data_IF_858326989126
#
_entry.id   IF_858326989126
#
_cell.length_a   1.000
_cell.length_b   1.000
_cell.length_c   1.000
_cell.angle_alpha   90.00
_cell.angle_beta   90.00
_cell.angle_gamma   90.00
#
_symmetry.space_group_name_H-M   'P 1'
#
loop_
_entity.id
_entity.type
_entity.pdbx_description
1 polymer ?
#
# COMPACT_ATOMS: atom_id res chain seq x y z
N UNK A 1 -8.42 1.34 12.37
CA UNK A 1 -7.08 0.92 12.35
C UNK A 1 -6.36 2.37 11.07
N UNK A 2 -5.20 2.82 11.98
CA UNK A 2 -4.49 3.54 11.42
C UNK A 2 -3.61 3.26 10.52
N UNK A 3 -3.51 2.11 9.97
CA UNK A 3 -2.64 1.77 8.72
C UNK A 3 -3.51 1.81 7.67
N UNK A 4 -4.71 1.51 7.34
CA UNK A 4 -5.80 1.76 6.48
C UNK A 4 -6.66 2.27 6.14
N UNK A 5 -6.47 3.37 5.18
CA UNK A 5 -7.51 4.15 4.87
C UNK A 5 -8.85 3.86 3.63
N UNK A 6 -8.45 2.73 3.35
CA UNK A 6 -9.67 2.38 2.10
C UNK A 6 -9.82 0.67 1.95
N UNK A 7 -10.75 -0.02 2.12
CA UNK A 7 -11.42 -1.11 2.22
C UNK A 7 -11.93 -1.62 0.09
N UNK A 8 -11.19 -2.62 -0.25
CA UNK A 8 -11.83 -2.54 -1.26
C UNK A 8 -11.88 -3.96 -1.61
N UNK A 9 -13.44 -4.24 -1.64
CA UNK A 9 -13.89 -5.48 -1.85
C UNK A 9 -14.66 -6.22 -3.13
N UNK A 10 -13.94 -6.99 -3.67
CA UNK A 10 -14.27 -7.91 -5.10
C UNK A 10 -14.42 -8.89 -5.39
N UNK A 11 -15.21 -9.98 -5.82
CA UNK A 11 -15.43 -10.87 -5.69
C UNK A 11 -15.11 -11.80 -4.31
N UNK A 12 -15.40 -11.86 -3.68
CA UNK A 12 -15.03 -11.98 -2.28
C UNK A 12 -13.69 -11.88 -1.82
N UNK A 13 -13.02 -11.13 -2.35
CA UNK A 13 -11.49 -10.85 -2.43
C UNK A 13 -11.56 -8.96 -2.16
N UNK A 14 -10.71 -9.15 -0.36
CA UNK A 14 -10.32 -7.74 -0.14
C UNK A 14 -8.82 -7.18 -0.57
N UNK A 15 -8.89 -6.16 -0.70
CA UNK A 15 -7.53 -5.46 -1.08
C UNK A 15 -7.54 -3.88 0.09
N UNK A 16 -6.82 -4.13 0.83
CA UNK A 16 -6.43 -2.97 1.45
C UNK A 16 -5.59 -1.57 1.29
N UNK A 17 -6.07 -0.38 1.23
CA UNK A 17 -4.97 0.45 0.94
C UNK A 17 -4.84 1.37 1.87
N UNK A 18 -3.63 1.60 2.08
CA UNK A 18 -2.84 2.83 2.84
C UNK A 18 -2.42 3.69 1.91
N UNK A 19 -2.61 5.23 1.97
CA UNK A 19 -2.83 6.40 1.75
C UNK A 19 -1.85 7.48 2.62
N UNK A 20 -1.72 7.10 3.84
CA UNK A 20 -1.71 8.33 4.85
C UNK A 20 -0.28 9.05 4.56
N UNK A 21 0.91 8.24 4.54
CA UNK A 21 1.44 8.77 3.41
C UNK A 21 2.05 9.18 2.56
N UNK A 22 1.28 9.44 1.98
CA UNK A 22 1.42 10.13 0.31
C UNK A 22 2.16 11.20 -0.15
N UNK A 23 2.47 11.77 1.09
CA UNK A 23 3.14 13.58 0.97
C UNK A 23 4.46 13.16 1.64
N UNK A 24 4.87 11.70 2.01
CA UNK A 24 6.23 11.59 2.84
C UNK A 24 7.57 11.79 2.07
N UNK A 25 8.29 12.31 2.14
CA UNK A 25 9.60 12.46 0.98
C UNK A 25 10.53 10.78 1.41
N UNK A 26 10.04 9.97 2.18
CA UNK A 26 10.75 8.58 2.42
C UNK A 26 9.95 7.43 2.65
N UNK A 27 9.91 6.53 2.71
CA UNK A 27 8.54 5.50 2.47
C UNK A 27 9.85 4.27 2.77
N UNK A 28 9.97 3.40 4.39
CA UNK A 28 10.50 2.56 4.52
C UNK A 28 9.98 1.25 4.94
N UNK A 29 10.47 0.27 5.31
CA UNK A 29 9.70 -0.86 5.51
C UNK A 29 8.44 -0.95 6.84
N UNK A 30 8.67 0.07 7.62
CA UNK A 30 7.53 -0.24 8.74
C UNK A 30 6.25 0.23 8.18
N UNK A 31 6.09 1.45 7.33
CA UNK A 31 4.21 1.49 6.75
C UNK A 31 4.12 0.22 6.27
N UNK A 32 4.69 -0.66 5.39
CA UNK A 32 4.39 -1.95 4.81
C UNK A 32 4.20 -3.19 5.94
N UNK A 33 5.17 -2.96 6.72
CA UNK A 33 4.81 -4.15 8.05
C UNK A 33 2.98 -3.97 8.38
N UNK A 34 2.80 -2.45 8.68
CA UNK A 34 1.72 -1.92 9.34
C UNK A 34 0.36 -2.38 8.60
N UNK A 35 0.51 -2.41 7.28
CA UNK A 35 -0.73 -2.72 6.55
C UNK A 35 -0.43 -4.15 6.07
N UNK A 36 0.86 -4.96 6.24
CA UNK A 36 0.22 -6.15 5.80
C UNK A 36 0.02 -6.65 7.27
N UNK A 37 0.14 -6.41 8.39
CA UNK A 37 -0.39 -6.84 9.66
C UNK A 37 -2.29 -6.66 9.79
N UNK A 38 -2.46 -5.55 9.10
CA UNK A 38 -3.80 -5.55 8.26
C UNK A 38 -4.53 -6.29 7.94
N UNK A 39 -3.77 -6.24 6.54
CA UNK A 39 -4.13 -7.60 5.94
C UNK A 39 -4.36 -9.13 6.53
N UNK A 40 -3.55 -9.17 7.21
CA UNK A 40 -3.48 -10.36 7.56
C UNK A 40 -4.91 -10.80 8.98
N UNK A 41 -4.93 -9.56 9.72
CA UNK A 41 -5.94 -9.68 10.77
C UNK A 41 -7.33 -9.32 9.84
N UNK A 42 -7.33 -8.65 8.62
CA UNK A 42 -9.03 -8.74 7.81
C UNK A 42 -8.30 -10.06 6.87
N UNK A 43 -8.04 -10.70 6.86
CA UNK A 43 -7.86 -11.99 5.26
C UNK A 43 -7.68 -10.93 4.36
N UNK A 44 -7.30 -10.09 4.37
CA UNK A 44 -7.02 -9.38 3.02
C UNK A 44 -6.15 -10.29 2.03
N UNK A 45 -6.44 -10.20 0.62
CA UNK A 45 -5.93 -11.21 -0.40
C UNK A 45 -4.67 -9.85 -0.92
N UNK A 46 -5.03 -9.03 -0.67
CA UNK A 46 -3.99 -7.98 -1.34
C UNK A 46 -3.75 -6.71 -0.53
N UNK A 47 -2.84 -5.97 -0.81
CA UNK A 47 -2.76 -4.41 -0.36
C UNK A 47 -2.23 -3.46 -1.08
N UNK A 48 -2.46 -2.16 -1.00
CA UNK A 48 -1.66 -1.27 -1.94
C UNK A 48 -1.27 0.00 -1.05
N UNK A 49 0.20 0.31 -1.30
CA UNK A 49 0.64 1.14 -0.50
C UNK A 49 0.54 2.58 -1.49
N UNK A 50 0.44 3.62 -1.14
CA UNK A 50 0.70 4.67 -1.89
C UNK A 50 1.63 5.52 -1.11
N UNK A 51 2.94 5.95 -2.26
CA UNK A 51 4.21 6.22 -2.07
C UNK A 51 3.94 8.36 -2.57
N UNK A 52 3.23 8.29 -3.76
CA UNK A 52 3.11 9.63 -4.00
C UNK A 52 4.57 9.79 -4.60
N UNK A 53 4.76 11.07 -4.61
CA UNK A 53 5.84 11.24 -5.13
C UNK A 53 7.51 10.90 -4.08
N UNK A 54 7.16 10.28 -3.02
CA UNK A 54 8.54 9.86 -2.32
C UNK A 54 9.11 9.01 -2.57
N UNK A 55 10.76 8.66 -1.87
CA UNK A 55 11.34 7.36 -2.60
C UNK A 55 11.17 6.86 -1.60
N UNK A 56 10.94 5.30 -2.57
CA UNK A 56 10.27 4.00 -1.52
C UNK A 56 11.75 3.46 -1.29
N UNK A 57 12.37 2.92 -0.50
CA UNK A 57 13.66 1.91 -0.14
C UNK A 57 13.73 0.54 -1.01
N UNK A 58 14.83 0.65 -1.28
CA UNK A 58 14.91 -1.30 -1.65
C UNK A 58 14.76 -2.18 -0.70
N UNK A 59 14.37 -1.79 0.80
CA UNK A 59 13.90 -2.72 2.04
C UNK A 59 12.44 -3.14 1.58
N UNK A 60 11.84 -1.49 1.75
CA UNK A 60 10.42 -1.58 1.44
C UNK A 60 9.92 -2.18 0.13
N UNK A 61 10.46 -2.01 -1.09
CA UNK A 61 10.24 -2.48 -2.17
C UNK A 61 9.86 -3.99 -2.22
N UNK A 62 10.86 -4.75 -1.88
CA UNK A 62 11.66 -5.85 -1.59
C UNK A 62 10.09 -6.64 -0.79
N UNK A 63 10.16 -6.21 0.38
CA UNK A 63 8.56 -6.22 1.31
C UNK A 63 7.67 -6.46 0.99
N UNK A 64 7.61 -5.15 -0.13
CA UNK A 64 5.96 -5.43 -0.74
C UNK A 64 5.90 -6.44 -1.88
N UNK A 65 6.60 -6.94 -2.32
CA UNK A 65 7.18 -7.80 -3.59
C UNK A 65 6.89 -9.11 -3.10
N UNK A 66 7.03 -9.34 -1.74
CA UNK A 66 7.15 -10.51 -1.38
C UNK A 66 5.62 -11.15 -0.81
N UNK A 67 4.90 -9.80 -0.26
CA UNK A 67 4.09 -10.19 0.51
C UNK A 67 2.31 -9.32 0.20
N UNK A 68 2.48 -9.64 -1.28
CA UNK A 68 1.49 -9.29 -2.03
C UNK A 68 1.28 -7.90 -1.88
N UNK A 69 1.60 -6.63 -1.54
CA UNK A 69 1.56 -5.42 -1.88
C UNK A 69 1.92 -4.67 -3.14
N UNK A 70 1.09 -3.67 -3.42
CA UNK A 70 1.27 -3.24 -4.25
C UNK A 70 1.82 -1.51 -4.09
N UNK A 71 2.73 -1.00 -4.81
CA UNK A 71 3.58 0.29 -3.92
C UNK A 71 2.64 1.39 -5.59
N UNK A 72 2.04 2.32 -5.28
CA UNK A 72 1.63 2.84 -6.42
C UNK A 72 2.48 4.14 -5.84
N UNK A 73 3.18 5.41 -7.13
CA UNK A 73 3.90 6.01 -7.14
C UNK A 73 4.01 7.27 -8.55
N UNK A 74 4.00 8.30 -8.09
CA UNK A 74 4.00 9.19 -9.19
C UNK A 74 2.98 8.98 -10.45
N UNK A 75 3.26 9.12 -11.59
CA UNK A 75 2.42 8.56 -12.60
C UNK A 75 1.61 7.09 -12.66
N UNK A 76 2.13 6.31 -11.84
CA UNK A 76 0.95 5.41 -11.26
C UNK A 76 -0.42 5.77 -11.23
N UNK A 77 0.10 6.52 -9.70
CA UNK A 77 -1.00 7.50 -9.03
C UNK A 77 -1.95 8.04 -9.84
N UNK A 78 -1.26 8.62 -10.76
CA UNK A 78 -2.17 9.79 -11.46
C UNK A 78 -2.72 9.14 -12.71
N UNK A 79 -2.38 7.87 -12.90
CA UNK A 79 -3.31 7.22 -13.48
C UNK A 79 -4.54 6.49 -13.10
N UNK A 80 -4.42 6.04 -11.88
CA UNK A 80 -5.65 5.86 -10.77
C UNK A 80 -6.50 6.32 -10.77
N UNK A 81 -6.10 7.77 -10.56
CA UNK A 81 -7.01 8.72 -10.28
C UNK A 81 -7.73 9.25 -11.34
N UNK A 82 -7.17 9.30 -12.51
CA UNK A 82 -7.70 10.12 -13.85
C UNK A 82 -8.52 8.81 -14.48
N UNK A 83 -8.15 7.59 -14.56
CA UNK A 83 -8.48 6.38 -15.22
C UNK A 83 -9.76 6.20 -14.41
#
# INVERSE_FOLDING_TARGET
NGAVDLRLTQNGQTTLVSAKRWKAATHGVEPLRELYSAMQAENAQGGIYVAGQGTVSETAALFARDHGITILQGPALAVLLLG
#
